data_IF_843373741476
#
_entry.id   IF_843373741476
#
_cell.length_a   1.000
_cell.length_b   1.000
_cell.length_c   1.000
_cell.angle_alpha   90.00
_cell.angle_beta   90.00
_cell.angle_gamma   90.00
#
_symmetry.space_group_name_H-M   'P 1'
#
loop_
_entity.id
_entity.type
_entity.pdbx_description
1 polymer ?
#
# COMPACT_ATOMS: atom_id res chain seq x y z
N UNK A 1 58.03 -6.17 -21.99
CA UNK A 1 56.73 -6.70 -21.89
C UNK A 1 56.02 -6.54 -20.89
N UNK A 2 55.18 -5.86 -20.76
CA UNK A 2 54.31 -4.92 -19.90
C UNK A 2 53.02 -5.53 -20.43
N UNK A 3 52.18 -6.33 -19.23
CA UNK A 3 50.87 -7.13 -19.08
C UNK A 3 49.78 -5.47 -18.82
N UNK A 4 49.08 -5.89 -19.71
CA UNK A 4 47.74 -4.81 -19.33
C UNK A 4 46.65 -5.72 -18.77
N UNK A 5 46.44 -4.90 -17.58
CA UNK A 5 45.30 -5.85 -16.30
C UNK A 5 44.36 -4.34 -16.76
N UNK A 6 43.79 -4.86 -17.57
CA UNK A 6 41.99 -3.54 -17.63
C UNK A 6 41.93 -4.73 -16.73
N UNK A 7 41.15 -4.01 -15.21
CA UNK A 7 40.38 -4.59 -14.38
C UNK A 7 39.01 -3.68 -15.00
N UNK A 8 38.10 -5.57 -15.46
CA UNK A 8 36.63 -4.63 -15.34
C UNK A 8 35.87 -4.73 -14.46
N UNK A 9 35.84 -3.44 -13.59
CA UNK A 9 35.28 -3.32 -12.43
C UNK A 9 33.80 -3.46 -12.90
N UNK A 10 32.89 -3.83 -13.12
CA UNK A 10 31.68 -4.03 -12.78
C UNK A 10 30.61 -3.42 -12.25
N UNK A 11 30.66 -2.62 -12.75
CA UNK A 11 29.05 -2.10 -11.31
C UNK A 11 27.95 -2.30 -11.62
N UNK A 12 27.54 -3.25 -10.70
CA UNK A 12 26.54 -3.23 -10.43
C UNK A 12 25.35 -2.46 -10.35
N UNK A 13 24.48 -1.76 -11.21
CA UNK A 13 23.14 -0.77 -10.97
C UNK A 13 22.55 -1.79 -10.00
N UNK A 14 21.91 -0.87 -8.76
CA UNK A 14 20.86 -1.69 -8.80
C UNK A 14 19.28 -1.79 -9.75
N UNK A 15 19.19 -3.39 -9.44
CA UNK A 15 18.33 -3.61 -10.23
C UNK A 15 16.43 -3.16 -10.18
N UNK A 16 15.66 -2.42 -10.56
CA UNK A 16 14.67 -2.11 -10.06
C UNK A 16 13.58 -3.01 -10.03
N UNK A 17 13.09 -3.39 -8.91
CA UNK A 17 12.40 -4.51 -9.01
C UNK A 17 11.40 -4.47 -9.73
N UNK A 18 10.87 -5.13 -10.15
CA UNK A 18 9.91 -5.62 -11.70
C UNK A 18 8.89 -5.34 -10.83
N UNK A 19 8.05 -4.72 -11.38
CA UNK A 19 6.41 -5.01 -11.13
C UNK A 19 5.83 -6.24 -12.10
N UNK A 20 4.82 -6.49 -11.06
CA UNK A 20 4.42 -7.61 -11.09
C UNK A 20 3.03 -8.10 -12.24
N UNK A 21 3.45 -8.91 -13.15
CA UNK A 21 1.96 -8.79 -14.17
C UNK A 21 0.54 -8.87 -13.52
N UNK A 22 -0.46 -7.92 -14.20
CA UNK A 22 -1.80 -7.93 -13.62
C UNK A 22 -3.00 -9.14 -13.69
N UNK A 23 -2.28 -10.03 -14.38
CA UNK A 23 -2.86 -11.45 -14.66
C UNK A 23 -2.65 -12.21 -13.37
N UNK A 24 -1.65 -12.08 -12.13
CA UNK A 24 -0.88 -12.77 -11.25
C UNK A 24 -1.77 -12.78 -9.75
N UNK A 25 -2.52 -11.36 -10.24
CA UNK A 25 -2.83 -10.93 -8.73
C UNK A 25 -4.65 -9.63 -8.95
N UNK A 26 -5.37 -9.93 -8.24
CA UNK A 26 -6.42 -9.29 -7.95
C UNK A 26 -6.47 -8.24 -6.89
N UNK A 27 -6.91 -6.71 -7.50
CA UNK A 27 -7.30 -6.01 -5.95
C UNK A 27 -8.44 -5.29 -6.37
N UNK A 28 -8.94 -5.19 -5.19
CA UNK A 28 -10.87 -4.98 -5.23
C UNK A 28 -10.56 -4.38 -3.92
N UNK A 29 -11.20 -2.84 -4.66
CA UNK A 29 -11.52 -1.68 -3.72
C UNK A 29 -12.98 -2.23 -2.68
N UNK A 30 -13.12 -1.81 -1.10
CA UNK A 30 -14.32 -2.09 -0.59
C UNK A 30 -14.42 -0.71 -0.02
N UNK A 31 -15.31 -0.08 0.37
CA UNK A 31 -15.84 0.71 0.56
C UNK A 31 -16.92 0.40 1.78
N UNK A 32 -16.31 0.54 3.09
CA UNK A 32 -17.75 0.51 4.37
C UNK A 32 -17.93 1.65 5.08
N UNK A 33 -19.00 2.13 5.15
CA UNK A 33 -19.22 3.12 6.26
C UNK A 33 -18.85 3.04 7.83
N UNK A 34 -18.24 3.55 7.97
CA UNK A 34 -17.22 3.64 9.61
C UNK A 34 -17.72 4.88 10.33
N UNK A 35 -18.01 5.13 11.83
CA UNK A 35 -17.90 6.16 12.21
C UNK A 35 -17.02 6.90 12.64
N UNK A 36 -16.82 8.16 12.38
CA UNK A 36 -15.34 8.55 12.85
C UNK A 36 -14.56 8.96 14.57
N UNK A 37 -14.60 8.31 15.52
CA UNK A 37 -14.33 8.80 16.86
C UNK A 37 -13.45 9.35 17.02
N UNK A 38 -14.43 10.89 17.21
CA UNK A 38 -13.27 12.07 17.49
C UNK A 38 -12.65 11.72 18.73
N UNK A 39 -10.60 11.85 18.57
CA UNK A 39 -9.75 11.48 19.50
C UNK A 39 -10.76 12.19 21.16
N UNK A 40 -10.52 11.80 21.89
CA UNK A 40 -11.04 12.34 22.98
C UNK A 40 -10.82 13.73 23.24
N UNK A 41 -10.88 14.50 23.21
CA UNK A 41 -10.90 16.35 23.53
C UNK A 41 -9.97 15.97 24.97
N UNK A 42 -8.93 16.57 25.10
CA UNK A 42 -7.94 17.00 26.86
C UNK A 42 -9.35 17.77 27.33
N UNK A 43 -9.60 17.50 28.41
CA UNK A 43 -10.41 18.31 29.15
C UNK A 43 -10.19 19.31 29.48
N UNK A 44 -10.29 20.66 28.48
CA UNK A 44 -10.19 21.89 28.83
C UNK A 44 -11.71 21.81 28.36
N UNK A 45 -12.35 22.75 30.17
CA UNK A 45 -13.22 22.92 30.89
C UNK A 45 -13.53 25.09 30.58
N UNK A 46 -14.23 25.14 29.11
CA UNK A 46 -15.12 26.68 29.78
C UNK A 46 -16.65 26.34 28.40
N UNK A 47 -17.67 26.68 29.09
CA UNK A 47 -18.44 27.56 28.35
C UNK A 47 -19.34 26.86 27.22
N UNK A 48 -20.82 26.37 27.60
CA UNK A 48 -22.07 27.02 27.30
C UNK A 48 -22.21 26.50 25.82
N UNK A 49 -22.51 25.76 24.97
CA UNK A 49 -23.10 25.76 23.85
C UNK A 49 -23.64 24.28 23.81
N UNK A 50 -25.06 24.34 23.54
CA UNK A 50 -25.99 23.31 23.33
C UNK A 50 -25.51 22.21 22.97
N UNK A 51 -26.10 21.24 23.92
CA UNK A 51 -25.90 19.99 23.11
C UNK A 51 -26.45 19.13 21.82
N UNK A 52 -25.43 19.34 21.28
CA UNK A 52 -26.12 18.86 20.00
C UNK A 52 -25.36 17.95 19.95
N UNK A 53 -25.37 16.72 20.28
CA UNK A 53 -24.94 15.36 20.22
C UNK A 53 -24.51 15.26 18.78
N UNK A 54 -24.38 15.35 18.09
CA UNK A 54 -23.40 15.44 16.49
C UNK A 54 -23.36 14.11 16.78
N UNK A 55 -24.47 12.81 16.38
CA UNK A 55 -24.60 11.61 15.99
C UNK A 55 -22.93 11.48 15.28
N UNK A 56 -21.94 10.41 15.24
CA UNK A 56 -21.23 10.23 14.96
C UNK A 56 -21.20 10.44 13.24
N UNK A 57 -20.88 11.16 11.99
CA UNK A 57 -21.10 10.89 10.76
C UNK A 57 -20.35 9.86 9.96
N UNK A 58 -21.42 8.87 9.83
CA UNK A 58 -20.71 7.81 8.87
C UNK A 58 -19.42 8.24 7.65
N UNK A 59 -18.71 8.01 7.58
CA UNK A 59 -17.56 8.50 6.50
C UNK A 59 -16.86 6.90 5.71
N UNK A 60 -16.99 7.14 4.57
CA UNK A 60 -16.44 6.37 4.02
C UNK A 60 -15.58 5.90 4.17
N UNK A 61 -14.84 4.40 3.74
CA UNK A 61 -13.80 4.21 4.73
C UNK A 61 -13.18 2.67 4.06
N UNK A 62 -11.88 2.92 3.06
CA UNK A 62 -11.36 2.13 2.09
C UNK A 62 -10.88 0.78 2.71
N UNK A 63 -11.08 -0.18 2.29
CA UNK A 63 -10.07 -1.24 1.93
C UNK A 63 -9.74 -1.77 0.77
N UNK A 64 -8.47 -2.38 0.77
CA UNK A 64 -8.39 -2.91 -1.02
C UNK A 64 -7.94 -4.30 -0.08
N UNK A 65 -8.95 -5.36 -1.02
CA UNK A 65 -8.72 -6.97 -0.66
C UNK A 65 -8.06 -7.26 -1.93
N UNK A 66 -6.44 -7.22 -1.67
CA UNK A 66 -5.24 -7.60 -2.62
C UNK A 66 -5.69 -9.07 -2.76
N UNK A 67 -5.83 -9.76 -4.10
CA UNK A 67 -5.71 -11.42 -4.10
C UNK A 67 -4.54 -11.63 -4.72
N UNK A 68 -3.79 -12.53 -4.39
CA UNK A 68 -2.71 -13.62 -5.03
C UNK A 68 -3.21 -14.70 -6.00
N UNK A 69 -3.18 -14.38 -7.12
CA UNK A 69 -3.56 -15.33 -7.98
C UNK A 69 -2.55 -16.36 -8.60
N UNK A 70 -1.35 -16.15 -8.72
CA UNK A 70 -0.29 -17.00 -8.97
C UNK A 70 0.94 -16.12 -8.15
N UNK A 71 1.95 -17.47 -7.75
CA UNK A 71 3.05 -17.36 -7.51
C UNK A 71 3.82 -17.77 -8.32
N UNK A 72 5.33 -17.01 -7.80
CA UNK A 72 6.49 -17.19 -9.22
C UNK A 72 7.32 -18.14 -8.14
N UNK A 73 8.18 -19.18 -9.26
CA UNK A 73 8.92 -20.22 -8.33
C UNK A 73 10.05 -19.56 -7.06
N UNK A 74 9.73 -19.67 -5.76
CA UNK A 74 10.47 -19.16 -4.92
C UNK A 74 9.83 -18.21 -4.02
N UNK A 75 9.09 -17.66 -4.50
CA UNK A 75 7.99 -16.19 -3.41
C UNK A 75 7.27 -17.45 -2.67
N UNK A 76 8.24 -16.46 -1.09
CA UNK A 76 7.11 -17.39 0.04
C UNK A 76 6.18 -16.44 0.93
N UNK A 77 6.88 -15.05 0.65
CA UNK A 77 6.75 -14.46 1.66
C UNK A 77 6.52 -12.82 0.80
N UNK A 78 4.88 -12.23 1.56
CA UNK A 78 4.70 -10.77 1.03
C UNK A 78 4.87 -9.64 2.40
N UNK A 79 5.92 -8.77 1.80
CA UNK A 79 5.99 -7.42 2.58
C UNK A 79 5.28 -6.56 2.12
N UNK A 80 4.54 -5.48 2.41
CA UNK A 80 3.18 -4.57 2.37
C UNK A 80 4.22 -3.34 2.91
N UNK A 81 4.77 -1.97 2.57
CA UNK A 81 5.32 -1.16 3.07
C UNK A 81 4.31 0.22 2.51
N UNK A 82 4.18 1.02 3.58
CA UNK A 82 3.07 2.29 3.00
C UNK A 82 4.59 3.23 1.99
N UNK A 83 3.62 4.42 2.38
CA UNK A 83 4.33 5.53 1.35
C UNK A 83 5.60 6.29 1.78
N UNK A 84 5.81 5.81 3.55
CA UNK A 84 6.79 6.49 4.18
C UNK A 84 8.19 5.15 3.82
N UNK A 85 7.64 4.22 3.26
CA UNK A 85 8.48 2.63 3.46
C UNK A 85 8.62 2.07 5.04
N UNK A 86 7.55 2.05 5.48
CA UNK A 86 7.30 1.64 6.88
C UNK A 86 6.12 0.27 6.75
N UNK A 87 6.52 -0.74 7.17
CA UNK A 87 6.56 -2.28 6.91
C UNK A 87 5.06 -2.30 7.60
N UNK A 88 3.87 -2.18 7.14
CA UNK A 88 2.57 -2.00 7.54
C UNK A 88 2.44 -3.61 7.90
N UNK A 89 3.11 -4.51 6.66
CA UNK A 89 2.35 -6.06 7.12
C UNK A 89 3.53 -7.05 6.55
N UNK A 90 3.68 -8.19 7.14
CA UNK A 90 4.89 -8.98 6.56
C UNK A 90 4.54 -11.05 6.75
N UNK A 91 3.69 -11.43 6.32
CA UNK A 91 3.56 -12.49 6.28
C UNK A 91 3.98 -13.68 5.21
N UNK A 92 3.59 -14.80 5.27
CA UNK A 92 4.10 -16.17 4.25
C UNK A 92 2.38 -15.91 3.27
N UNK A 93 2.70 -16.34 1.88
CA UNK A 93 1.97 -16.29 1.09
C UNK A 93 1.34 -17.41 0.37
N UNK A 94 0.61 -17.61 0.31
CA UNK A 94 -0.15 -19.17 -1.16
C UNK A 94 -0.91 -18.07 -1.87
N UNK A 95 -0.64 -19.47 -2.85
CA UNK A 95 -1.93 -18.73 -4.11
C UNK A 95 -3.38 -18.93 -3.48
N UNK A 96 -4.41 -18.15 -4.01
CA UNK A 96 -5.41 -17.56 -3.43
C UNK A 96 -5.74 -16.79 -2.41
N UNK A 97 -4.67 -16.61 -1.55
CA UNK A 97 -4.67 -16.07 -0.60
C UNK A 97 -5.20 -14.15 -0.64
N UNK A 98 -5.68 -13.96 0.07
CA UNK A 98 -6.50 -12.45 0.21
C UNK A 98 -5.69 -11.59 0.94
N UNK A 99 -5.19 -10.55 0.81
CA UNK A 99 -4.46 -9.93 1.69
C UNK A 99 -5.58 -8.55 1.95
N UNK A 100 -6.26 -8.38 2.87
CA UNK A 100 -6.81 -6.66 3.32
C UNK A 100 -5.44 -6.00 3.48
N UNK A 101 -6.03 -4.78 2.69
CA UNK A 101 -5.31 -3.46 3.23
C UNK A 101 -6.50 -2.66 3.65
N UNK A 102 -6.51 -2.13 4.88
CA UNK A 102 -6.76 -1.50 5.47
C UNK A 102 -6.25 0.20 5.45
N UNK A 103 -7.19 0.89 4.38
CA UNK A 103 -6.08 2.61 4.43
C UNK A 103 -6.59 3.35 4.87
N UNK A 104 -7.97 3.32 5.82
CA UNK A 104 -8.61 4.37 6.41
C UNK A 104 -9.79 5.35 5.66
N UNK A 105 -9.99 6.33 5.95
CA UNK A 105 -10.91 7.21 5.55
C UNK A 105 -10.30 7.73 4.08
N UNK A 106 -11.98 7.85 2.93
CA UNK A 106 -11.38 8.33 2.00
C UNK A 106 -10.77 9.82 1.82
N UNK A 107 -11.28 10.77 3.11
CA UNK A 107 -11.25 12.07 3.17
C UNK A 107 -9.52 12.39 3.04
N UNK A 108 -9.08 11.51 4.26
CA UNK A 108 -7.56 11.56 4.60
C UNK A 108 -6.61 11.02 3.47
N UNK A 109 -7.36 10.10 2.84
CA UNK A 109 -6.24 10.16 1.19
C UNK A 109 -6.44 10.70 0.25
N UNK A 110 -7.18 11.56 -0.04
CA UNK A 110 -7.54 12.67 -0.61
C UNK A 110 -6.90 13.71 -0.26
N UNK A 111 -5.86 13.36 1.22
CA UNK A 111 -6.21 15.36 1.16
C UNK A 111 -4.16 15.64 1.50
N UNK A 112 -3.58 14.10 1.08
CA UNK A 112 -2.37 14.28 1.04
C UNK A 112 -1.29 14.79 -0.28
N UNK A 113 -0.81 15.97 -0.56
CA UNK A 113 -0.25 16.53 -1.32
C UNK A 113 0.66 15.57 -2.50
N UNK A 114 1.32 14.49 -1.39
CA UNK A 114 2.33 13.72 -2.64
C UNK A 114 1.50 12.50 -2.87
N UNK A 115 0.15 12.20 -2.50
CA UNK A 115 -0.80 10.99 -2.86
C UNK A 115 -0.43 9.89 -1.65
N UNK A 116 -1.35 9.14 -1.52
CA UNK A 116 -1.03 7.36 -0.49
C UNK A 116 -0.48 6.40 -1.32
N UNK A 117 0.74 6.16 -1.33
CA UNK A 117 0.92 4.78 -1.81
C UNK A 117 1.43 3.63 -0.57
N UNK A 118 1.36 2.25 -1.21
CA UNK A 118 1.51 1.18 -1.11
C UNK A 118 2.27 0.46 -1.71
N UNK A 119 3.11 -0.38 -1.41
CA UNK A 119 4.25 -1.41 -1.96
C UNK A 119 4.24 -2.25 -1.78
N UNK A 120 3.82 -3.21 -2.19
CA UNK A 120 3.59 -4.83 -2.19
C UNK A 120 4.57 -5.68 -2.71
N UNK A 121 5.51 -6.17 -1.89
CA UNK A 121 6.54 -6.97 -2.29
C UNK A 121 6.65 -8.49 -2.11
N UNK A 122 6.78 -9.28 -3.11
CA UNK A 122 6.99 -10.62 -3.45
C UNK A 122 8.66 -10.99 -3.12
N UNK A 123 8.88 -11.63 -1.53
CA UNK A 123 10.04 -12.17 -1.18
C UNK A 123 10.28 -13.74 -1.64
N UNK A 124 11.25 -13.82 -1.65
CA UNK A 124 11.53 -15.39 -1.18
C UNK A 124 12.15 -15.64 0.24
N UNK A 125 12.83 -17.02 0.25
CA UNK A 125 12.87 -17.63 1.58
C UNK A 125 14.13 -16.61 2.05
N UNK A 126 15.27 -16.09 1.08
CA UNK A 126 16.39 -15.29 1.87
C UNK A 126 15.77 -13.82 2.07
N UNK A 127 14.71 -13.32 1.79
CA UNK A 127 14.03 -12.12 1.77
C UNK A 127 14.54 -11.18 0.58
N UNK A 128 14.88 -11.71 -0.35
CA UNK A 128 15.15 -11.27 -1.29
C UNK A 128 13.95 -10.87 -2.41
N UNK A 129 13.33 -9.35 -2.52
CA UNK A 129 12.55 -9.13 -3.33
C UNK A 129 12.53 -9.71 -4.64
N UNK A 130 11.66 -9.99 -5.42
CA UNK A 130 11.50 -10.74 -6.77
C UNK A 130 10.39 -10.16 -7.37
N UNK A 131 9.36 -9.13 -6.80
CA UNK A 131 8.69 -8.34 -7.67
C UNK A 131 8.01 -7.56 -7.10
N UNK A 132 6.74 -6.74 -7.45
CA UNK A 132 6.41 -5.64 -6.13
C UNK A 132 4.81 -5.21 -7.01
N UNK A 133 3.76 -5.18 -6.22
CA UNK A 133 2.63 -4.27 -6.97
C UNK A 133 2.63 -2.63 -6.32
N UNK A 134 2.58 -1.49 -6.77
CA UNK A 134 2.53 -0.46 -6.39
C UNK A 134 0.94 0.01 -6.54
N UNK A 135 0.65 0.12 -5.44
CA UNK A 135 -1.15 0.89 -5.28
C UNK A 135 -1.10 2.36 -5.16
N UNK A 136 -1.57 3.18 -5.76
CA UNK A 136 -1.26 4.53 -5.45
C UNK A 136 -2.80 5.35 -5.67
N UNK A 137 -2.95 6.17 -5.18
CA UNK A 137 -3.83 7.06 -4.74
C UNK A 137 -3.31 8.32 -4.90
N UNK A 138 -4.59 9.25 -6.23
CA UNK A 138 -3.70 10.63 -6.59
C UNK A 138 -4.51 11.29 -5.63
N UNK A 139 -3.89 12.62 -5.24
CA UNK A 139 -5.33 13.89 -4.78
C UNK A 139 -6.86 13.65 -5.15
N UNK A 140 -6.51 13.59 -6.45
CA UNK A 140 -7.94 13.75 -7.00
C UNK A 140 -8.91 12.54 -6.98
N UNK A 141 -8.33 11.54 -6.06
CA UNK A 141 -8.97 10.43 -5.86
C UNK A 141 -8.72 8.96 -6.79
N UNK A 142 -8.33 9.13 -8.05
CA UNK A 142 -7.81 8.22 -8.80
C UNK A 142 -6.94 7.32 -8.34
N UNK A 143 -7.19 6.20 -8.18
CA UNK A 143 -6.48 5.00 -8.12
C UNK A 143 -5.77 4.11 -9.47
N UNK A 144 -4.62 4.13 -8.83
CA UNK A 144 -4.22 3.65 -9.92
C UNK A 144 -3.35 2.22 -9.51
N UNK A 145 -2.79 1.12 -9.81
CA UNK A 145 -2.02 0.18 -9.87
C UNK A 145 -0.67 0.03 -10.68
N UNK A 146 0.24 -0.39 -10.68
CA UNK A 146 1.39 -0.20 -11.48
C UNK A 146 1.72 1.21 -12.22
N UNK A 147 0.73 1.93 -11.68
CA UNK A 147 0.84 3.06 -12.91
C UNK A 147 -0.46 3.20 -13.75
N UNK A 148 -1.17 2.05 -13.87
CA UNK A 148 -2.32 2.02 -14.29
C UNK A 148 -3.43 2.74 -13.70
N UNK A 149 -4.23 3.54 -14.32
CA UNK A 149 -5.53 3.85 -13.77
C UNK A 149 -6.94 2.86 -13.48
N UNK A 150 -7.08 2.51 -12.35
CA UNK A 150 -8.04 1.76 -12.13
C UNK A 150 -9.68 1.95 -11.79
N UNK A 151 -9.46 3.10 -11.32
CA UNK A 151 -11.03 3.59 -10.93
C UNK A 151 -10.06 5.41 -10.34
N UNK A 152 -11.79 5.41 -9.58
CA UNK A 152 -11.68 6.44 -8.75
C UNK A 152 -12.23 6.27 -7.31
N UNK A 153 -11.70 6.88 -6.19
CA UNK A 153 -12.47 6.64 -4.92
C UNK A 153 -12.96 8.03 -4.53
#
# INVERSE_FOLDING_TARGET
>A
MKWLCIAFLIFTLPEDVPYRAGDDFEARLKFELKPRHAAPLAQSYSSLRSDIQQAPSLLPFLTVDFKVLRLYPGEVRVRVEDGMGETVMSRKVTEGMALPLTLGFTDDLKGHPDGYAYSIYFMTRDREVTSRVVIFFEENGIFRINGEPRGKI
#
